data_IF_707291885850
#
_entry.id   IF_707291885850
#
_cell.length_a   1.000
_cell.length_b   1.000
_cell.length_c   1.000
_cell.angle_alpha   90.00
_cell.angle_beta   90.00
_cell.angle_gamma   90.00
#
_symmetry.space_group_name_H-M   'P 1'
#
loop_
_entity.id
_entity.type
_entity.pdbx_description
1 polymer ?
#
# COMPACT_ATOMS: atom_id res chain seq x y z
N UNK A 1 -3.57 17.94 -4.50
CA UNK A 1 -2.72 17.48 -3.52
C UNK A 1 -3.30 16.97 -2.68
N UNK A 2 -2.78 15.83 -1.81
CA UNK A 2 -3.42 14.88 -0.55
C UNK A 2 -2.72 15.50 0.13
N UNK A 3 -3.58 16.05 1.03
CA UNK A 3 -2.87 16.47 2.67
C UNK A 3 -3.41 15.15 3.56
N UNK A 4 -2.51 14.79 4.11
CA UNK A 4 -2.70 13.45 5.27
C UNK A 4 -3.52 14.03 6.87
N UNK A 5 -4.49 14.09 7.11
CA UNK A 5 -4.74 15.27 8.63
C UNK A 5 -3.99 14.50 9.57
N UNK A 6 -3.84 15.74 10.08
CA UNK A 6 -2.54 14.96 11.80
C UNK A 6 -1.27 14.70 11.56
N UNK A 7 -0.74 14.74 10.55
CA UNK A 7 0.40 14.22 10.29
C UNK A 7 1.48 15.10 9.57
N UNK A 8 0.93 16.54 9.20
CA UNK A 8 1.66 17.29 8.32
C UNK A 8 2.20 17.15 7.31
N UNK A 9 1.95 15.38 6.72
CA UNK A 9 2.62 15.08 5.60
C UNK A 9 1.40 15.24 3.98
N UNK A 10 1.87 15.76 3.20
CA UNK A 10 1.81 16.14 2.40
C UNK A 10 2.10 15.80 0.58
N UNK A 11 1.23 14.89 0.02
CA UNK A 11 1.71 14.31 -1.53
C UNK A 11 1.17 15.66 -2.45
N UNK A 12 1.91 15.90 -3.19
CA UNK A 12 1.79 16.69 -4.44
C UNK A 12 2.45 16.33 -6.16
N UNK A 13 1.71 16.55 -7.43
CA UNK A 13 3.29 16.87 -8.26
C UNK A 13 4.09 17.39 -7.91
N UNK A 14 4.92 17.47 -9.01
CA UNK A 14 6.58 17.91 -9.11
C UNK A 14 6.46 19.32 -9.58
N UNK A 15 7.08 20.35 -9.16
CA UNK A 15 6.84 21.74 -9.09
C UNK A 15 6.66 22.37 -10.32
N UNK A 16 5.65 22.82 -10.39
CA UNK A 16 5.56 23.34 -11.71
C UNK A 16 4.65 22.62 -13.18
N UNK A 17 4.12 21.33 -12.00
CA UNK A 17 3.23 20.32 -13.26
C UNK A 17 1.57 20.86 -12.99
N UNK A 18 0.99 20.65 -13.32
CA UNK A 18 -0.52 20.59 -13.41
C UNK A 18 -0.56 18.90 -13.08
N UNK A 19 -0.10 18.40 -13.91
CA UNK A 19 -0.30 16.76 -13.55
C UNK A 19 0.70 15.99 -14.21
N UNK A 20 1.19 14.79 -13.20
CA UNK A 20 2.54 13.76 -13.70
C UNK A 20 1.51 11.99 -13.72
N UNK A 21 2.42 11.48 -14.51
CA UNK A 21 2.13 10.12 -14.15
C UNK A 21 2.92 9.45 -13.12
N UNK A 22 2.34 8.50 -12.28
CA UNK A 22 2.72 7.90 -11.29
C UNK A 22 2.42 6.19 -11.09
N UNK A 23 3.19 5.34 -10.56
CA UNK A 23 3.11 3.99 -10.36
C UNK A 23 1.70 3.22 -9.61
N UNK A 24 1.61 4.24 -8.41
CA UNK A 24 0.56 3.63 -7.99
C UNK A 24 -0.42 4.84 -7.21
N UNK A 25 -1.38 4.83 -6.95
CA UNK A 25 -2.75 5.98 -5.94
C UNK A 25 -3.09 4.65 -4.86
N UNK A 26 -3.82 5.51 -4.28
CA UNK A 26 -4.57 5.75 -3.49
C UNK A 26 -6.34 5.14 -4.30
N UNK A 27 -7.07 4.18 -3.75
CA UNK A 27 -8.61 4.88 -4.48
C UNK A 27 -9.51 5.29 -3.77
N UNK A 28 -9.29 6.11 -2.93
CA UNK A 28 -9.68 7.23 -2.08
C UNK A 28 -9.58 8.60 -3.20
N UNK A 29 -10.54 8.84 -3.07
CA UNK A 29 -10.72 10.02 -4.59
C UNK A 29 -10.28 9.59 -5.97
N UNK A 30 -10.13 8.88 -6.04
CA UNK A 30 -9.45 8.40 -7.62
C UNK A 30 -10.73 7.91 -8.31
N UNK A 31 -10.34 8.71 -9.55
CA UNK A 31 -11.62 8.58 -10.88
C UNK A 31 -10.86 7.33 -11.98
N UNK A 32 -11.41 5.89 -12.09
CA UNK A 32 -11.12 4.78 -12.75
C UNK A 32 -11.96 4.70 -13.98
N UNK A 33 -11.42 4.65 -14.65
CA UNK A 33 -12.30 4.10 -16.31
C UNK A 33 -13.24 3.13 -15.74
N UNK A 34 -14.37 2.62 -16.19
CA UNK A 34 -14.89 1.10 -15.87
C UNK A 34 -14.50 0.64 -16.83
N UNK A 35 -14.18 0.88 -17.97
CA UNK A 35 -13.30 -0.43 -18.83
C UNK A 35 -12.08 -0.53 -17.90
N UNK A 36 -11.23 0.29 -17.76
CA UNK A 36 -9.92 -0.02 -17.59
C UNK A 36 -10.07 -1.01 -16.09
N UNK A 37 -11.03 -0.92 -15.33
CA UNK A 37 -11.39 -2.00 -14.34
C UNK A 37 -11.95 -3.08 -14.55
N UNK A 38 -12.78 -3.39 -15.65
CA UNK A 38 -13.01 -4.32 -16.03
C UNK A 38 -12.08 -5.08 -17.12
N UNK A 39 -10.52 -4.76 -18.16
CA UNK A 39 -10.01 -5.12 -18.48
C UNK A 39 -9.27 -5.81 -17.61
N UNK A 40 -8.87 -5.43 -16.53
CA UNK A 40 -7.84 -5.60 -15.20
C UNK A 40 -8.40 -6.73 -14.66
N UNK A 41 -10.20 -7.16 -14.58
CA UNK A 41 -10.58 -8.00 -13.49
C UNK A 41 -10.96 -7.17 -12.19
N UNK A 42 -11.15 -6.09 -12.08
CA UNK A 42 -12.10 -5.23 -10.45
C UNK A 42 -10.65 -5.44 -9.74
N UNK A 43 -10.82 -5.76 -8.64
CA UNK A 43 -10.15 -5.79 -7.32
C UNK A 43 -10.02 -6.77 -6.67
N UNK A 44 -8.96 -7.25 -6.63
CA UNK A 44 -8.45 -8.99 -5.95
C UNK A 44 -9.13 -8.81 -4.48
N UNK A 45 -10.45 -9.65 -4.32
CA UNK A 45 -11.37 -9.72 -3.38
C UNK A 45 -10.20 -10.48 -1.82
N UNK A 46 -9.30 -11.20 -2.55
CA UNK A 46 -8.69 -11.96 -1.73
C UNK A 46 -7.80 -10.66 -0.29
N UNK A 47 -7.41 -9.98 -1.17
CA UNK A 47 -6.91 -8.91 -0.29
C UNK A 47 -7.14 -8.17 0.77
N UNK A 48 -8.70 -8.09 0.67
CA UNK A 48 -10.04 -7.66 1.80
C UNK A 48 -9.30 -5.88 2.54
N UNK A 49 -8.45 -6.31 2.87
CA UNK A 49 -8.07 -4.48 3.08
C UNK A 49 -5.90 -4.81 3.30
N UNK A 50 -5.49 -3.34 3.06
CA UNK A 50 -4.36 -3.01 2.70
C UNK A 50 -3.83 -3.91 1.46
N UNK A 51 -2.91 -3.63 0.70
CA UNK A 51 -2.22 -3.95 -0.82
C UNK A 51 -3.43 -3.96 -1.72
N UNK A 52 -4.57 -3.13 -1.55
CA UNK A 52 -5.44 -3.50 -2.32
C UNK A 52 -5.36 -2.28 -3.09
N UNK A 53 -5.03 -1.53 -2.88
CA UNK A 53 -4.71 0.10 -3.71
C UNK A 53 -3.32 -0.72 -5.03
N UNK A 54 -2.30 -0.98 -4.08
CA UNK A 54 -1.15 -1.34 -4.46
C UNK A 54 -1.39 -2.80 -6.13
N UNK A 55 -1.92 -3.46 -5.58
CA UNK A 55 -2.23 -4.61 -6.46
C UNK A 55 -3.20 -4.31 -7.58
N UNK A 56 -4.34 -3.37 -7.34
CA UNK A 56 -4.85 -2.79 -8.66
C UNK A 56 -3.93 -1.31 -9.38
N UNK A 57 -3.37 -1.10 -9.20
CA UNK A 57 -2.66 -0.04 -9.65
C UNK A 57 -1.37 -0.65 -10.35
N UNK A 58 -0.84 -1.98 -9.72
CA UNK A 58 0.09 -2.63 -11.09
C UNK A 58 -0.66 -3.67 -11.38
N UNK A 59 -1.76 -3.82 -11.85
CA UNK A 59 -2.86 -4.60 -12.88
C UNK A 59 -2.93 -3.88 -13.60
N UNK A 60 -3.18 -2.42 -13.17
CA UNK A 60 -3.65 -1.23 -14.30
C UNK A 60 -2.14 -1.30 -15.44
N UNK A 61 -1.15 -0.98 -14.51
CA UNK A 61 0.19 -1.05 -14.77
C UNK A 61 0.78 -2.17 -16.27
N UNK A 62 0.40 -3.32 -15.60
CA UNK A 62 0.83 -4.22 -16.51
C UNK A 62 0.18 -4.45 -17.69
N UNK A 63 -1.78 -3.78 -17.77
CA UNK A 63 -2.14 -4.00 -18.65
C UNK A 63 -2.06 -2.34 -19.87
N UNK A 64 -1.07 -1.49 -19.49
CA UNK A 64 -0.64 -0.62 -20.32
C UNK A 64 -1.37 0.65 -20.06
N UNK A 65 -2.29 0.81 -18.73
CA UNK A 65 -2.87 2.18 -18.49
C UNK A 65 -1.89 2.84 -17.41
N UNK A 66 -2.41 4.09 -17.63
CA UNK A 66 -1.63 5.05 -16.80
C UNK A 66 -2.21 5.68 -15.73
N UNK A 67 -1.86 5.91 -14.71
CA UNK A 67 -1.76 6.39 -13.92
C UNK A 67 -1.94 7.97 -13.33
N UNK A 68 -2.69 8.84 -13.21
CA UNK A 68 -2.20 10.27 -13.37
C UNK A 68 -2.71 10.88 -12.17
N UNK A 69 -1.70 11.61 -11.81
CA UNK A 69 -2.08 12.92 -10.52
C UNK A 69 -2.12 13.91 -10.95
N UNK A 70 -3.26 14.71 -10.34
CA UNK A 70 -3.11 15.96 -11.01
C UNK A 70 -3.39 17.07 -9.45
N UNK A 71 -3.21 18.21 -9.64
CA UNK A 71 -2.56 19.28 -8.94
C UNK A 71 -3.44 20.36 -8.26
N UNK A 72 -5.00 19.89 -9.12
CA UNK A 72 -5.79 21.05 -9.11
C UNK A 72 -7.05 21.08 -8.39
N UNK A 73 -7.03 19.64 -7.27
CA UNK A 73 -7.69 19.11 -6.74
C UNK A 73 -7.27 18.86 -5.54
N UNK A 74 -8.05 19.39 -4.08
CA UNK A 74 -7.57 18.95 -2.92
C UNK A 74 -7.86 17.65 -2.12
N UNK A 75 -7.19 17.05 -1.33
CA UNK A 75 -8.25 15.88 -0.88
C UNK A 75 -7.73 15.77 0.28
N UNK A 76 -8.34 16.37 1.76
CA UNK A 76 -7.88 16.14 3.39
C UNK A 76 -8.31 14.68 3.49
N UNK A 77 -7.52 13.65 3.49
CA UNK A 77 -7.81 12.35 4.22
C UNK A 77 -6.93 12.05 5.20
N UNK A 78 -8.05 11.65 6.47
CA UNK A 78 -7.40 10.36 7.62
C UNK A 78 -6.98 9.48 7.43
N UNK A 79 -5.72 8.89 7.86
CA UNK A 79 -4.77 7.64 7.84
C UNK A 79 -5.19 7.35 9.30
N UNK A 80 -6.65 6.68 9.17
CA UNK A 80 -7.17 6.01 10.62
C UNK A 80 -6.32 6.81 12.06
N UNK A 81 -6.03 6.25 12.97
CA UNK A 81 -4.94 6.43 14.04
C UNK A 81 -3.81 6.75 13.56
N UNK A 82 -3.12 7.25 12.64
CA UNK A 82 -1.52 7.64 12.26
C UNK A 82 -1.65 8.45 13.19
N UNK A 83 -0.51 8.66 13.82
CA UNK A 83 0.37 9.61 14.51
C UNK A 83 1.81 9.92 14.39
N UNK A 84 1.90 10.98 14.26
CA UNK A 84 3.41 11.46 13.84
C UNK A 84 4.22 11.93 15.00
N UNK A 85 5.20 10.70 15.43
CA UNK A 85 5.97 10.52 16.28
C UNK A 85 7.47 11.09 16.02
N UNK A 86 7.96 12.06 16.68
CA UNK A 86 9.32 12.94 16.32
C UNK A 86 10.12 12.16 17.51
N UNK A 87 11.21 11.46 16.90
CA UNK A 87 12.43 11.02 17.63
C UNK A 87 13.73 12.30 17.23
N UNK A 88 14.62 11.81 18.33
CA UNK A 88 15.99 12.48 18.67
C UNK A 88 16.57 13.22 16.84
N UNK A 89 17.32 14.25 17.26
CA UNK A 89 17.85 14.48 15.30
C UNK A 89 17.33 15.13 14.84
N UNK A 90 15.46 15.24 14.91
CA UNK A 90 14.22 15.90 13.92
C UNK A 90 13.85 14.82 12.89
N UNK A 91 14.17 13.44 13.03
CA UNK A 91 13.51 12.54 12.71
C UNK A 91 11.85 12.44 12.76
N UNK A 92 10.72 12.67 11.76
CA UNK A 92 9.53 12.27 11.96
C UNK A 92 9.25 11.05 11.45
N UNK A 93 8.64 10.20 12.24
CA UNK A 93 7.95 8.94 11.54
C UNK A 93 6.46 9.06 11.66
N UNK A 94 6.08 8.22 10.98
CA UNK A 94 4.53 8.20 10.75
C UNK A 94 4.13 6.73 11.41
N UNK A 95 3.91 6.59 12.69
CA UNK A 95 3.55 5.63 13.53
C UNK A 95 1.83 5.51 12.86
N UNK A 96 1.24 3.88 12.43
CA UNK A 96 -0.07 3.94 12.16
C UNK A 96 -0.26 3.09 13.59
N UNK A 97 -1.35 3.23 14.02
CA UNK A 97 -1.69 2.25 15.04
C UNK A 97 -2.93 1.40 14.95
N UNK A 98 -2.68 0.38 14.36
CA UNK A 98 -3.28 -0.56 13.59
C UNK A 98 -3.94 -1.65 14.59
N UNK A 99 -5.05 -2.41 14.50
CA UNK A 99 -5.58 -3.19 15.60
C UNK A 99 -4.59 -4.44 15.16
N UNK A 100 -4.52 -5.85 15.96
CA UNK A 100 -3.72 -7.00 15.45
C UNK A 100 -4.51 -7.82 14.28
N UNK A 101 -5.79 -7.48 14.29
CA UNK A 101 -6.03 -8.09 12.93
C UNK A 101 -6.12 -7.22 11.65
N UNK A 102 -5.67 -6.31 11.54
CA UNK A 102 -4.93 -5.49 10.33
C UNK A 102 -3.58 -5.21 10.06
N UNK A 103 -2.92 -5.73 11.34
CA UNK A 103 -1.70 -6.05 11.16
C UNK A 103 -1.17 -7.33 10.41
N UNK A 104 -2.25 -8.09 11.07
CA UNK A 104 -2.06 -9.66 10.36
C UNK A 104 -2.64 -9.38 8.42
N UNK A 105 -3.33 -8.60 8.33
CA UNK A 105 -3.63 -8.21 7.09
C UNK A 105 -2.57 -7.51 6.14
N UNK A 106 -1.88 -6.80 6.87
CA UNK A 106 -0.92 -6.20 6.23
C UNK A 106 0.26 -7.11 5.96
N UNK A 107 0.69 -7.68 7.02
CA UNK A 107 2.01 -8.51 6.85
C UNK A 107 1.41 -9.48 5.52
N UNK A 108 0.30 -10.36 5.97
CA UNK A 108 -0.09 -11.13 4.72
C UNK A 108 -0.19 -10.89 3.12
N UNK A 109 -0.52 -10.26 3.41
CA UNK A 109 -0.92 -9.05 2.13
C UNK A 109 0.54 -8.41 1.39
N UNK A 110 1.29 -8.16 1.98
CA UNK A 110 2.68 -7.81 1.41
C UNK A 110 3.27 -9.19 0.96
N UNK A 111 3.35 -9.65 1.72
CA UNK A 111 4.02 -11.48 0.77
C UNK A 111 3.50 -11.83 -0.07
N UNK A 112 2.38 -11.85 -0.19
CA UNK A 112 0.93 -12.55 -1.21
C UNK A 112 1.57 -11.97 -2.11
N UNK A 113 1.53 -10.04 -2.17
CA UNK A 113 1.81 -8.96 -2.98
C UNK A 113 3.13 -9.31 -3.63
N UNK A 114 4.44 -9.30 -2.74
CA UNK A 114 5.74 -9.76 -3.16
C UNK A 114 5.98 -10.86 -4.17
N UNK A 115 5.16 -12.15 -3.41
CA UNK A 115 4.94 -13.25 -4.12
C UNK A 115 4.32 -13.08 -5.80
N UNK A 116 3.41 -12.67 -5.76
CA UNK A 116 2.57 -12.52 -7.32
C UNK A 116 3.27 -11.53 -7.77
N UNK A 117 4.52 -10.42 -7.91
CA UNK A 117 4.76 -9.56 -8.91
C UNK A 117 6.25 -9.45 -8.70
N UNK A 118 6.82 -10.83 -8.16
CA UNK A 118 8.08 -10.79 -7.94
C UNK A 118 8.82 -10.47 -8.95
N UNK A 119 8.25 -10.30 -10.50
CA UNK A 119 9.36 -10.15 -11.44
C UNK A 119 9.58 -8.79 -12.44
N UNK A 120 8.29 -8.38 -11.45
CA UNK A 120 7.59 -6.60 -11.58
C UNK A 120 8.61 -5.73 -10.57
N UNK A 121 9.19 -6.17 -9.25
CA UNK A 121 9.58 -4.92 -7.98
C UNK A 121 10.39 -5.45 -7.57
N UNK A 122 10.91 -4.74 -6.85
CA UNK A 122 12.33 -5.21 -6.07
C UNK A 122 11.75 -5.93 -4.83
N UNK A 123 11.89 -6.88 -4.91
CA UNK A 123 11.56 -7.78 -4.07
C UNK A 123 12.49 -7.46 -2.44
N UNK A 124 13.75 -7.21 -2.17
CA UNK A 124 14.78 -7.32 -1.83
C UNK A 124 14.45 -5.65 -1.00
N UNK A 125 13.98 -4.53 -1.50
CA UNK A 125 13.12 -3.24 -1.46
C UNK A 125 12.06 -3.44 -0.57
N UNK A 126 10.97 -4.44 -1.10
CA UNK A 126 9.43 -4.28 -0.62
C UNK A 126 9.44 -5.25 0.61
N UNK A 127 10.79 -6.08 0.57
CA UNK A 127 11.14 -6.82 2.07
C UNK A 127 11.61 -5.54 3.29
N UNK A 128 12.49 -5.75 2.36
CA UNK A 128 13.57 -4.28 3.93
C UNK A 128 11.80 -3.74 4.78
N UNK A 129 11.41 -3.08 3.51
CA UNK A 129 10.64 -1.72 4.13
C UNK A 129 9.03 -2.34 4.68
N UNK A 130 9.00 -3.68 4.72
CA UNK A 130 7.95 -4.50 5.62
C UNK A 130 8.38 -4.78 6.81
N UNK A 131 9.88 -5.38 7.05
CA UNK A 131 10.83 -5.40 8.12
C UNK A 131 10.49 -4.09 8.86
N UNK A 132 10.94 -3.02 8.19
CA UNK A 132 11.24 -1.73 8.91
C UNK A 132 9.27 -1.27 9.69
N UNK A 133 8.69 -1.55 8.93
CA UNK A 133 7.69 -1.52 8.86
C UNK A 133 7.18 -1.62 10.50
N UNK A 134 7.47 -3.29 10.36
CA UNK A 134 6.98 -4.52 11.50
C UNK A 134 7.94 -4.33 12.48
N UNK A 135 9.47 -3.60 12.33
CA UNK A 135 9.97 -3.19 13.92
C UNK A 135 9.63 -1.67 14.40
N UNK A 136 9.41 -0.79 13.41
CA UNK A 136 8.55 0.77 14.26
C UNK A 136 7.53 0.25 14.94
N UNK A 137 6.34 -0.48 14.44
CA UNK A 137 5.21 -0.79 15.06
C UNK A 137 5.64 -1.67 16.30
N UNK A 138 6.50 -2.69 16.49
CA UNK A 138 6.95 -3.65 17.67
C UNK A 138 7.28 -2.80 18.98
N UNK A 139 8.20 -1.32 18.17
CA UNK A 139 8.36 -0.93 19.52
C UNK A 139 7.38 0.29 19.83
N UNK A 140 6.31 0.46 18.66
CA UNK A 140 5.57 2.04 18.96
C UNK A 140 4.07 1.24 19.95
N UNK A 141 3.98 -0.18 19.57
CA UNK A 141 2.42 -0.52 19.79
C UNK A 141 2.59 -1.24 21.61
N UNK A 142 1.51 -0.93 21.76
CA UNK A 142 1.02 -1.25 23.34
C UNK A 142 1.19 -3.03 23.34
N UNK A 143 0.00 -3.23 22.54
CA UNK A 143 0.40 -4.75 22.26
C UNK A 143 1.27 -5.71 21.66
N UNK A 144 2.06 -5.58 22.43
CA UNK A 144 3.13 -6.31 21.24
C UNK A 144 3.18 -7.85 21.23
N UNK A 145 2.68 -8.46 22.26
CA UNK A 145 2.19 -9.92 22.03
C UNK A 145 1.34 -10.10 21.03
N UNK A 146 0.25 -9.45 21.11
CA UNK A 146 -0.80 -9.29 19.90
C UNK A 146 -0.15 -9.09 18.49
N UNK A 147 0.65 -8.20 18.28
CA UNK A 147 1.24 -7.54 16.86
C UNK A 147 2.15 -8.83 16.44
N UNK A 148 3.21 -9.83 17.59
CA UNK A 148 3.95 -10.71 17.10
C UNK A 148 3.16 -11.97 16.64
N UNK A 149 1.95 -12.13 17.46
CA UNK A 149 1.02 -13.22 16.78
C UNK A 149 0.73 -13.12 15.61
N UNK A 150 0.04 -11.31 15.03
CA UNK A 150 -0.35 -11.66 13.98
C UNK A 150 0.66 -11.54 13.03
N UNK A 151 1.66 -11.03 13.11
CA UNK A 151 3.02 -11.10 12.39
C UNK A 151 3.20 -12.55 11.59
N UNK A 152 3.69 -13.23 13.03
CA UNK A 152 3.85 -14.73 12.73
C UNK A 152 2.65 -15.48 11.64
N UNK A 153 1.63 -15.12 12.11
CA UNK A 153 0.04 -15.42 11.09
C UNK A 153 0.17 -14.89 9.84
N UNK A 154 0.39 -13.82 9.37
CA UNK A 154 0.72 -13.08 8.67
C UNK A 154 1.51 -13.61 7.36
N UNK A 155 2.88 -13.92 8.08
CA UNK A 155 3.96 -14.30 7.40
C UNK A 155 3.51 -16.17 7.02
N UNK A 156 3.23 -16.52 8.35
CA UNK A 156 2.88 -17.92 7.47
C UNK A 156 1.71 -18.29 6.51
N UNK A 157 0.57 -17.67 6.65
CA UNK A 157 -0.41 -17.80 5.89
C UNK A 157 0.03 -17.34 4.28
N UNK A 158 0.71 -15.59 4.69
CA UNK A 158 1.45 -14.96 3.40
C UNK A 158 2.14 -16.12 2.59
N UNK A 159 2.76 -16.67 3.15
CA UNK A 159 3.72 -18.15 2.31
C UNK A 159 2.48 -19.20 1.84
N UNK A 160 1.57 -19.98 2.97
CA UNK A 160 0.78 -20.42 2.56
C UNK A 160 -0.07 -20.50 1.39
N UNK A 161 -0.58 -19.09 1.16
CA UNK A 161 -1.79 -18.76 0.22
C UNK A 161 -1.05 -19.32 -1.44
N UNK A 162 -2.14 -19.96 -2.07
CA UNK A 162 -1.60 -20.03 -3.90
C UNK A 162 -2.02 -18.51 -4.48
N UNK A 163 -0.77 -18.28 -4.85
CA UNK A 163 -1.11 -16.89 -5.64
C UNK A 163 -1.44 -17.24 -6.71
N UNK A 164 -2.83 -16.57 -7.25
CA UNK A 164 -3.54 -16.53 -8.01
C UNK A 164 -3.20 -15.44 -8.96
N UNK A 165 -2.78 -15.44 -10.52
CA UNK A 165 -2.03 -14.39 -11.19
C UNK A 165 -3.48 -13.51 -11.92
N UNK A 166 -3.20 -12.24 -12.01
CA UNK A 166 -4.02 -11.45 -12.69
C UNK A 166 -4.60 -12.24 -13.69
N UNK A 167 -5.71 -11.62 -13.45
CA UNK A 167 -6.76 -12.39 -15.15
C UNK A 167 -6.60 -11.50 -16.27
N UNK A 168 -5.00 -10.80 -16.30
CA UNK A 168 -4.72 -10.14 -17.75
C UNK A 168 -3.68 -11.18 -18.68
N UNK A 169 -4.13 -10.48 -20.25
CA UNK A 169 -3.62 -11.05 -21.14
C UNK A 169 -2.10 -10.14 -20.75
N UNK A 170 -1.14 -11.31 -20.50
CA UNK A 170 0.45 -10.87 -20.47
C UNK A 170 0.72 -10.47 -21.92
N UNK A 171 1.09 -9.08 -22.41
CA UNK A 171 1.30 -9.39 -23.74
C UNK A 171 3.08 -9.75 -23.77
N UNK A 172 3.61 -11.00 -24.05
CA UNK A 172 4.88 -10.95 -23.68
C UNK A 172 6.28 -9.85 -24.76
#
# INVERSE_FOLDING_TARGET
RIFYEGTGFEQKCSDGKEWEFIDACMTSASLTSIKAWQDVGGFDEWTFIDCVDDDFSMRLKLHDYKIVRVQNTELHHRLGNAEEVRLPFGIRLLVTRYSSMRNYYFVRNNIYYIRKYRKHISVLGKTIRLLYAEIVKLIFEENRIGTLKSIFKGIYDGFCVRVVPSKGRFKK
#
